data_IF_948300290680
#
_entry.id   IF_948300290680
#
_cell.length_a   1.000
_cell.length_b   1.000
_cell.length_c   1.000
_cell.angle_alpha   90.00
_cell.angle_beta   90.00
_cell.angle_gamma   90.00
#
_symmetry.space_group_name_H-M   'P 1'
#
loop_
_entity.id
_entity.type
_entity.pdbx_description
1 polymer ?
#
# COMPACT_ATOMS: atom_id res chain seq x y z
N UNK A 1 25.08 28.56 26.34
CA UNK A 1 23.90 28.06 26.68
C UNK A 1 23.64 27.48 25.36
N UNK A 2 23.00 26.13 25.24
CA UNK A 2 22.60 25.68 23.57
C UNK A 2 21.17 25.37 24.45
N UNK A 3 20.44 25.45 23.53
CA UNK A 3 19.00 24.92 23.77
C UNK A 3 18.58 24.53 22.56
N UNK A 4 18.63 23.17 22.74
CA UNK A 4 17.76 22.14 21.65
C UNK A 4 15.69 22.12 21.72
N UNK A 5 15.51 22.69 21.04
CA UNK A 5 13.86 22.33 20.80
C UNK A 5 13.81 21.10 20.36
N UNK A 6 13.50 19.96 20.30
CA UNK A 6 12.56 18.98 19.56
C UNK A 6 11.14 18.94 19.91
N UNK A 7 10.24 19.02 18.80
CA UNK A 7 8.74 18.62 18.89
C UNK A 7 8.37 17.74 18.78
N UNK A 8 8.52 16.50 19.82
CA UNK A 8 7.54 15.23 19.49
C UNK A 8 6.66 15.36 19.82
N UNK A 9 5.58 15.09 18.98
CA UNK A 9 3.96 14.87 19.59
C UNK A 9 3.97 13.45 19.78
N UNK A 10 3.54 13.12 21.30
CA UNK A 10 3.54 11.83 22.06
C UNK A 10 1.87 11.55 21.59
N UNK A 11 1.40 10.77 21.01
CA UNK A 11 -0.81 10.38 20.90
C UNK A 11 -0.58 9.20 22.04
N UNK A 12 -1.20 9.51 23.08
CA UNK A 12 -1.38 8.56 24.07
C UNK A 12 -2.63 7.92 23.62
N UNK A 13 -2.76 6.92 23.26
CA UNK A 13 -3.76 5.76 23.09
C UNK A 13 -4.27 5.50 24.44
N UNK A 14 -5.93 5.42 24.58
CA UNK A 14 -6.31 4.65 25.77
C UNK A 14 -7.43 3.88 25.32
N UNK A 15 -6.59 2.69 25.83
CA UNK A 15 -7.16 1.70 25.47
C UNK A 15 -8.32 1.07 26.55
N UNK A 16 -9.59 1.23 26.44
CA UNK A 16 -10.56 0.75 27.76
C UNK A 16 -10.66 -0.64 27.90
N UNK A 17 -10.35 -1.27 28.45
CA UNK A 17 -10.67 -2.80 28.36
C UNK A 17 -12.00 -3.12 28.75
N UNK A 18 -12.64 -3.42 27.57
CA UNK A 18 -14.15 -4.18 27.97
C UNK A 18 -14.79 -5.21 26.35
N UNK A 19 -14.65 -6.64 26.98
CA UNK A 19 -15.73 -7.07 25.84
C UNK A 19 -15.14 -7.60 24.34
N UNK A 20 -15.10 -8.33 24.09
CA UNK A 20 -14.58 -9.45 23.25
C UNK A 20 -16.04 -9.51 22.26
N UNK A 21 -16.39 -7.95 21.65
CA UNK A 21 -17.21 -7.80 20.18
C UNK A 21 -16.14 -7.56 19.36
N UNK A 22 -16.15 -8.20 18.11
CA UNK A 22 -15.88 -8.34 17.06
C UNK A 22 -15.85 -6.55 16.10
N UNK A 23 -15.26 -5.73 16.81
CA UNK A 23 -15.36 -4.84 16.45
C UNK A 23 -15.17 -4.83 14.97
N UNK A 24 -15.63 -3.90 14.11
CA UNK A 24 -15.14 -3.52 13.09
C UNK A 24 -13.64 -2.94 12.93
N UNK A 25 -12.27 -2.78 13.04
CA UNK A 25 -11.54 -2.29 13.14
C UNK A 25 -11.02 -1.41 11.86
N UNK A 26 -11.57 -0.26 12.28
CA UNK A 26 -11.11 0.67 11.17
C UNK A 26 -9.84 1.84 11.59
N UNK A 27 -8.46 1.64 10.72
CA UNK A 27 -7.19 2.16 10.76
C UNK A 27 -7.16 3.13 10.15
N UNK A 28 -6.79 4.49 10.51
CA UNK A 28 -6.35 5.87 9.58
C UNK A 28 -4.93 6.26 9.80
N UNK A 29 -4.48 6.31 8.59
CA UNK A 29 -2.72 6.75 9.11
C UNK A 29 -2.65 7.67 7.52
N UNK A 30 -2.06 8.71 8.22
CA UNK A 30 -1.48 9.85 7.07
C UNK A 30 -0.24 9.82 7.21
N UNK A 31 0.61 10.62 6.65
CA UNK A 31 1.73 11.33 6.02
C UNK A 31 1.86 12.32 5.34
N UNK A 32 3.15 13.13 5.97
CA UNK A 32 3.22 14.50 4.95
C UNK A 32 4.78 14.65 5.37
N UNK A 33 5.33 15.46 4.49
CA UNK A 33 6.54 15.73 4.37
C UNK A 33 6.82 17.11 3.95
N UNK A 34 7.70 18.01 4.30
CA UNK A 34 8.16 19.24 3.90
C UNK A 34 9.93 19.63 3.80
N UNK A 35 10.18 20.13 2.73
CA UNK A 35 11.62 19.81 2.29
C UNK A 35 12.18 21.10 2.08
N UNK A 36 13.47 21.36 1.69
CA UNK A 36 14.52 22.28 1.39
C UNK A 36 15.18 22.46 0.10
N UNK A 37 15.11 22.68 -1.27
CA UNK A 37 15.59 22.35 -2.28
C UNK A 37 16.92 23.16 -2.47
N UNK A 38 17.83 22.86 -2.75
CA UNK A 38 18.65 23.59 -3.71
C UNK A 38 19.62 22.79 -4.64
N UNK A 39 19.86 23.54 -5.69
CA UNK A 39 20.31 23.08 -6.79
C UNK A 39 21.43 23.56 -7.73
N UNK A 40 22.20 23.14 -8.66
CA UNK A 40 23.32 23.90 -9.57
C UNK A 40 22.30 23.79 -11.27
N UNK A 41 21.74 23.34 -11.15
CA UNK A 41 20.61 23.34 -12.41
C UNK A 41 19.56 24.71 -11.91
N UNK A 42 19.44 25.20 -13.17
CA UNK A 42 18.88 26.91 -13.12
C UNK A 42 16.92 26.23 -12.70
N UNK A 43 16.96 25.56 -11.47
CA UNK A 43 15.56 25.13 -11.06
C UNK A 43 15.39 26.13 -10.10
N UNK A 44 14.36 26.93 -9.65
CA UNK A 44 13.84 27.04 -8.08
C UNK A 44 13.78 26.18 -7.25
N UNK A 45 15.02 27.36 -6.22
CA UNK A 45 15.04 26.72 -5.21
C UNK A 45 14.10 27.31 -4.04
N UNK A 46 14.45 26.71 -2.38
CA UNK A 46 13.35 26.96 -1.65
C UNK A 46 12.81 26.20 -1.02
N UNK A 47 11.71 26.56 0.35
CA UNK A 47 10.70 25.65 0.78
C UNK A 47 9.97 24.55 -0.19
N UNK A 48 9.82 23.42 0.21
CA UNK A 48 8.56 23.02 -0.69
C UNK A 48 7.82 22.03 0.27
N UNK A 49 6.40 21.90 0.24
CA UNK A 49 5.69 21.09 0.43
C UNK A 49 5.93 19.54 0.03
N UNK A 50 5.60 18.68 0.46
CA UNK A 50 5.18 17.48 -0.48
C UNK A 50 3.97 16.81 -0.20
N UNK A 51 4.18 15.76 -0.86
CA UNK A 51 2.92 15.23 -0.92
C UNK A 51 2.10 14.62 0.08
N UNK A 52 0.95 15.21 0.73
CA UNK A 52 -0.11 14.48 1.40
C UNK A 52 -0.86 13.02 1.42
N UNK A 53 -1.04 12.39 2.04
CA UNK A 53 -1.08 11.06 1.60
C UNK A 53 -1.94 10.33 2.85
N UNK A 54 -3.03 9.48 2.66
CA UNK A 54 -3.65 9.25 3.49
C UNK A 54 -4.69 7.62 3.18
N UNK A 55 -4.04 6.72 4.23
CA UNK A 55 -4.78 5.03 4.15
C UNK A 55 -6.32 5.42 4.97
N UNK A 56 -7.04 4.50 4.61
CA UNK A 56 -8.19 3.83 5.57
C UNK A 56 -7.99 2.40 4.97
N UNK A 57 -8.02 1.37 6.46
CA UNK A 57 -7.98 0.40 6.44
C UNK A 57 -9.65 -0.19 7.14
N UNK A 58 -10.66 -1.08 6.81
CA UNK A 58 -11.28 -1.67 7.30
C UNK A 58 -11.72 -3.15 7.31
N UNK A 59 -11.78 -3.67 8.53
CA UNK A 59 -11.96 -5.43 8.91
C UNK A 59 -14.06 -5.17 8.53
N UNK A 60 -13.87 -5.11 7.22
CA UNK A 60 -15.45 -5.17 7.07
C UNK A 60 -16.31 -6.48 7.90
N UNK A 61 -16.04 -7.94 7.79
CA UNK A 61 -16.24 -9.45 8.09
C UNK A 61 -14.77 -9.65 8.85
N UNK A 62 -14.41 -11.19 9.06
CA UNK A 62 -13.85 -12.06 9.44
C UNK A 62 -13.14 -12.34 8.21
N UNK A 63 -13.49 -12.13 7.10
CA UNK A 63 -12.62 -12.45 5.63
C UNK A 63 -12.92 -11.38 4.29
N UNK A 64 -13.72 -10.56 5.01
CA UNK A 64 -14.34 -8.93 3.89
C UNK A 64 -12.90 -8.23 4.72
N UNK A 65 -12.46 -7.35 3.93
CA UNK A 65 -11.80 -6.15 3.88
C UNK A 65 -11.68 -5.44 3.15
N UNK A 66 -11.76 -3.96 3.39
CA UNK A 66 -11.71 -2.65 2.83
C UNK A 66 -10.57 -1.73 2.58
N UNK A 67 -9.72 -1.51 2.19
CA UNK A 67 -8.42 -0.67 1.87
C UNK A 67 -8.73 0.73 0.70
N UNK A 68 -8.93 2.32 1.06
CA UNK A 68 -8.57 3.36 0.73
C UNK A 68 -7.00 3.85 0.26
N UNK A 69 -7.00 4.27 -0.08
CA UNK A 69 -5.57 5.65 -0.12
C UNK A 69 -5.92 6.66 -0.90
N UNK A 70 -5.71 8.22 -0.35
CA UNK A 70 -5.84 9.18 -1.10
C UNK A 70 -4.77 10.27 -1.24
N UNK A 71 -4.10 10.95 -2.04
CA UNK A 71 -3.17 11.49 -2.10
C UNK A 71 -3.82 13.00 -2.50
N UNK A 72 -2.79 14.23 -1.92
CA UNK A 72 -3.21 15.70 -2.07
C UNK A 72 -1.90 15.83 -2.71
N UNK A 73 -1.47 16.60 -3.87
CA UNK A 73 0.00 16.73 -4.35
C UNK A 73 -0.01 18.33 -4.99
N UNK A 74 0.46 19.08 -4.27
CA UNK A 74 0.50 20.15 -4.26
C UNK A 74 0.96 21.02 -5.90
N UNK A 75 0.49 21.96 -6.02
CA UNK A 75 0.42 22.56 -7.70
C UNK A 75 0.90 23.93 -7.38
N UNK A 76 1.70 24.52 -7.98
CA UNK A 76 2.63 25.67 -8.21
C UNK A 76 1.71 26.80 -8.00
N UNK A 77 0.31 26.68 -9.05
CA UNK A 77 -0.49 27.92 -8.95
C UNK A 77 -1.64 26.96 -8.92
N UNK A 78 -2.76 27.02 -8.19
CA UNK A 78 -3.94 26.42 -7.80
C UNK A 78 -4.24 25.83 -6.78
N UNK A 79 -5.32 25.03 -6.88
CA UNK A 79 -5.38 23.92 -5.72
C UNK A 79 -4.61 22.77 -5.54
N UNK A 80 -4.78 21.83 -4.82
CA UNK A 80 -3.70 20.43 -4.61
C UNK A 80 -4.50 19.59 -5.53
N UNK A 81 -3.69 18.70 -6.28
CA UNK A 81 -4.17 17.74 -7.02
C UNK A 81 -4.64 16.70 -6.27
N UNK A 82 -6.23 16.57 -5.85
CA UNK A 82 -6.20 14.95 -5.62
C UNK A 82 -6.27 13.78 -6.00
N UNK A 83 -6.06 12.57 -5.91
CA UNK A 83 -6.44 11.75 -6.41
C UNK A 83 -6.80 10.02 -5.81
N UNK A 84 -7.17 9.23 -5.92
CA UNK A 84 -7.50 7.95 -5.39
C UNK A 84 -6.74 6.91 -5.75
N UNK A 85 -5.11 6.91 -5.04
CA UNK A 85 -4.27 6.03 -5.75
C UNK A 85 -5.04 4.18 -5.43
N UNK A 86 -5.63 3.58 -4.26
CA UNK A 86 -5.57 2.80 -4.34
C UNK A 86 -7.40 2.78 -3.40
N UNK A 87 -8.48 1.61 -3.78
CA UNK A 87 -9.77 1.46 -3.24
C UNK A 87 -9.89 0.24 -3.94
N UNK A 88 -9.73 -0.45 -2.62
CA UNK A 88 -9.97 -2.22 -2.65
C UNK A 88 -10.50 -3.02 -1.50
N UNK A 89 -11.47 -4.10 -2.59
CA UNK A 89 -12.36 -4.77 -1.57
C UNK A 89 -11.46 -6.38 -2.03
N UNK A 90 -11.28 -6.99 -0.62
CA UNK A 90 -10.57 -7.61 -0.59
C UNK A 90 -10.84 -8.80 -0.01
N UNK A 91 -11.12 -10.43 -0.24
CA UNK A 91 -12.14 -11.53 0.26
C UNK A 91 -10.63 -12.51 0.34
N UNK A 92 -10.55 -13.19 2.05
CA UNK A 92 -9.65 -14.10 1.80
C UNK A 92 -10.17 -15.41 1.90
N UNK A 93 -10.41 -16.12 1.03
CA UNK A 93 -10.44 -17.44 1.00
C UNK A 93 -9.73 -18.41 1.63
N UNK A 94 -8.48 -18.23 1.44
CA UNK A 94 -7.52 -19.42 2.90
C UNK A 94 -6.29 -18.69 3.36
N UNK A 95 -5.44 -19.37 3.57
CA UNK A 95 -3.97 -18.39 4.03
C UNK A 95 -3.61 -18.16 2.87
N UNK A 96 -3.33 -19.20 1.73
CA UNK A 96 -3.06 -19.45 0.54
C UNK A 96 -3.36 -18.30 -0.81
N UNK A 97 -4.63 -18.15 -0.71
CA UNK A 97 -5.60 -17.32 -1.61
C UNK A 97 -6.63 -16.56 -1.10
N UNK A 98 -5.83 -15.41 -1.84
CA UNK A 98 -7.21 -13.96 -1.58
C UNK A 98 -7.33 -13.34 -3.01
N UNK A 99 -8.84 -12.93 -3.04
CA UNK A 99 -8.89 -12.88 -4.01
C UNK A 99 -9.21 -10.74 -3.91
N UNK A 100 -9.16 -10.21 -4.64
CA UNK A 100 -9.43 -8.48 -4.81
C UNK A 100 -10.20 -7.81 -5.86
N UNK A 101 -10.40 -7.23 -5.93
CA UNK A 101 -11.52 -6.47 -6.61
C UNK A 101 -11.45 -4.60 -6.63
N UNK A 102 -11.39 -3.80 -7.53
CA UNK A 102 -10.53 -2.63 -7.53
C UNK A 102 -9.64 -2.28 -8.54
N UNK A 103 -8.82 -0.97 -7.37
CA UNK A 103 -7.72 -0.19 -8.00
C UNK A 103 -6.63 -0.36 -6.54
N UNK A 104 -5.32 -0.76 -7.35
CA UNK A 104 -4.54 -1.58 -6.88
C UNK A 104 -3.12 -0.75 -7.31
N UNK A 105 -1.97 -0.27 -6.84
CA UNK A 105 -0.44 -0.29 -6.92
C UNK A 105 -0.32 -1.80 -8.19
N UNK A 106 0.29 -1.62 -8.99
CA UNK A 106 0.70 -3.14 -9.79
C UNK A 106 1.79 -3.56 -9.06
N UNK A 107 1.79 -5.22 -8.74
CA UNK A 107 2.81 -5.84 -8.13
C UNK A 107 4.70 -5.92 -9.01
N UNK A 108 4.31 -4.45 -9.81
CA UNK A 108 5.30 -5.06 -11.02
C UNK A 108 6.80 -3.95 -9.93
N UNK A 109 7.83 -4.40 -9.58
CA UNK A 109 9.09 -3.79 -10.03
C UNK A 109 9.01 -3.70 -8.02
N UNK A 110 10.45 -3.45 -7.62
CA UNK A 110 10.31 -3.40 -6.34
C UNK A 110 10.03 -2.32 -5.43
N UNK A 111 10.06 -0.76 -6.58
CA UNK A 111 9.37 0.75 -6.14
C UNK A 111 8.00 0.56 -5.66
N UNK A 112 7.30 -0.13 -6.59
CA UNK A 112 5.48 0.29 -6.35
C UNK A 112 5.18 -0.92 -5.40
N UNK A 113 6.12 -2.08 -5.09
CA UNK A 113 5.89 -2.89 -4.37
C UNK A 113 6.24 -2.66 -2.71
N UNK A 114 7.19 -2.14 -2.72
CA UNK A 114 7.85 -2.00 -1.42
C UNK A 114 7.71 -0.64 -0.65
N UNK A 115 6.89 0.18 -1.51
CA UNK A 115 6.75 1.42 -1.41
C UNK A 115 5.38 2.63 -2.04
N UNK A 116 4.95 2.65 -0.96
CA UNK A 116 3.97 3.34 -1.40
C UNK A 116 3.51 4.72 -1.28
N UNK A 117 2.59 5.59 -1.73
CA UNK A 117 2.24 6.92 -0.91
C UNK A 117 2.91 7.75 0.37
N UNK A 118 3.90 8.59 0.42
CA UNK A 118 4.17 9.47 1.55
C UNK A 118 5.79 8.93 2.15
N UNK A 119 6.36 10.28 1.58
CA UNK A 119 8.07 9.95 1.75
C UNK A 119 8.31 9.36 2.61
N UNK A 120 7.88 9.15 3.84
CA UNK A 120 8.21 8.99 5.30
C UNK A 120 8.20 7.13 4.87
N UNK A 121 7.81 6.86 4.02
CA UNK A 121 7.93 5.02 3.94
C UNK A 121 9.08 4.52 3.30
N UNK A 122 9.48 5.48 2.57
CA UNK A 122 10.42 5.71 1.38
C UNK A 122 11.62 6.03 2.14
N UNK A 123 13.29 4.93 2.00
CA UNK A 123 14.53 5.55 2.08
C UNK A 123 15.30 6.36 1.45
N UNK A 124 14.68 7.20 0.80
CA UNK A 124 14.96 8.35 -0.43
C UNK A 124 14.53 9.00 -0.01
N UNK A 125 14.52 10.87 -0.26
CA UNK A 125 13.99 11.56 -0.38
C UNK A 125 13.13 11.95 -1.22
N UNK A 126 13.53 11.01 -2.73
CA UNK A 126 12.79 10.91 -4.10
C UNK A 126 12.43 9.25 -4.38
N UNK A 127 11.88 9.42 -5.46
CA UNK A 127 11.49 7.88 -6.12
C UNK A 127 12.63 8.28 -7.34
N UNK A 128 13.61 7.01 -7.67
CA UNK A 128 13.97 7.19 -8.73
C UNK A 128 13.34 7.31 -10.11
N UNK A 129 13.84 8.23 -11.01
CA UNK A 129 13.49 8.98 -12.21
C UNK A 129 13.00 7.72 -12.92
N UNK A 130 13.29 6.79 -13.38
CA UNK A 130 12.81 5.72 -13.78
C UNK A 130 11.16 4.81 -13.53
N UNK A 131 10.60 5.16 -12.17
CA UNK A 131 9.79 4.52 -11.85
C UNK A 131 9.31 5.72 -10.68
N UNK A 132 9.25 6.62 -10.73
CA UNK A 132 8.24 7.75 -10.51
C UNK A 132 6.70 7.95 -10.75
N UNK A 133 6.42 8.27 -10.21
CA UNK A 133 4.44 8.19 -10.17
C UNK A 133 4.76 9.82 -11.21
N UNK A 134 3.35 8.89 -12.39
CA UNK A 134 3.03 9.83 -13.23
C UNK A 134 4.21 9.65 -14.34
N UNK A 135 5.45 8.63 -14.49
CA UNK A 135 6.47 8.46 -15.72
C UNK A 135 5.71 7.60 -16.52
N UNK A 136 6.15 7.96 -18.07
CA UNK A 136 5.61 7.17 -18.96
C UNK A 136 5.54 5.62 -19.24
N UNK A 137 6.44 5.03 -18.39
CA UNK A 137 6.46 3.87 -19.15
C UNK A 137 6.14 2.67 -17.80
N UNK A 138 6.22 2.86 -16.68
CA UNK A 138 5.96 1.77 -15.89
C UNK A 138 4.09 2.33 -15.62
N UNK A 139 3.29 1.57 -15.77
CA UNK A 139 1.98 1.10 -14.54
C UNK A 139 1.78 1.19 -13.27
N UNK A 140 1.66 2.24 -12.98
CA UNK A 140 1.44 2.13 -11.18
C UNK A 140 0.46 1.62 -10.96
N UNK A 141 -1.21 1.70 -11.37
CA UNK A 141 -2.01 1.82 -11.43
C UNK A 141 -2.60 0.47 -11.90
N UNK A 142 -3.50 -0.49 -11.12
CA UNK A 142 -4.49 -1.67 -12.25
C UNK A 142 -5.41 -1.55 -11.59
N UNK A 143 -6.62 -1.56 -12.38
CA UNK A 143 -8.28 -1.69 -12.28
C UNK A 143 -8.72 -2.74 -12.73
N UNK A 144 -9.42 -3.94 -11.97
CA UNK A 144 -9.63 -4.99 -12.18
C UNK A 144 -9.76 -6.00 -10.78
N UNK A 145 -9.32 -7.16 -11.02
CA UNK A 145 -9.47 -8.10 -10.48
C UNK A 145 -7.91 -8.40 -10.13
N UNK A 146 -7.58 -9.25 -8.70
CA UNK A 146 -6.05 -9.85 -8.31
C UNK A 146 -6.54 -10.79 -7.34
N UNK A 147 -5.70 -12.33 -7.88
CA UNK A 147 -5.57 -12.97 -6.74
C UNK A 147 -4.13 -13.01 -6.73
N UNK A 148 -4.08 -13.40 -5.30
CA UNK A 148 -2.70 -13.07 -4.67
C UNK A 148 -2.23 -14.47 -3.86
N UNK A 149 -1.21 -15.23 -3.34
CA UNK A 149 -1.07 -15.76 -2.22
C UNK A 149 0.18 -16.21 -1.81
N UNK A 150 0.09 -17.06 -1.10
CA UNK A 150 1.79 -17.19 -0.42
C UNK A 150 1.30 -19.16 -0.29
N UNK A 151 2.33 -20.06 -0.29
CA UNK A 151 2.78 -21.12 -0.25
C UNK A 151 4.16 -21.73 0.19
N UNK A 152 4.37 -22.40 1.21
CA UNK A 152 5.59 -22.63 1.81
C UNK A 152 5.88 -24.09 2.63
N UNK A 153 6.83 -24.10 2.73
CA UNK A 153 7.68 -25.28 3.51
C UNK A 153 9.31 -25.50 4.06
N UNK A 154 9.59 -25.67 5.46
CA UNK A 154 11.03 -25.88 5.20
C UNK A 154 11.90 -25.02 4.94
N UNK A 155 11.13 -23.44 5.92
CA UNK A 155 12.24 -22.16 5.36
C UNK A 155 12.41 -21.64 3.97
N UNK A 156 11.37 -22.58 3.18
CA UNK A 156 10.96 -21.80 1.03
C UNK A 156 9.47 -20.96 1.93
N UNK A 157 9.67 -19.97 1.63
CA UNK A 157 8.31 -19.55 0.89
C UNK A 157 8.10 -19.04 -0.61
N UNK A 158 7.29 -18.99 -0.93
CA UNK A 158 6.70 -18.72 -2.44
C UNK A 158 5.53 -17.92 -2.27
N UNK A 159 5.68 -16.74 -2.96
CA UNK A 159 4.34 -15.34 -3.41
C UNK A 159 3.72 -15.37 -4.42
N UNK A 160 2.90 -15.25 -4.77
CA UNK A 160 2.35 -14.93 -6.46
C UNK A 160 1.70 -13.99 -6.02
N UNK A 161 0.56 -13.19 -7.28
CA UNK A 161 0.48 -12.47 -7.69
C UNK A 161 0.13 -12.77 -9.34
N UNK A 162 -1.48 -12.44 -9.67
CA UNK A 162 -2.14 -12.64 -10.81
C UNK A 162 -3.45 -11.79 -11.28
N UNK A 163 -3.64 -10.98 -12.17
CA UNK A 163 -4.47 -10.48 -12.28
C UNK A 163 -5.01 -9.75 -13.62
N UNK A 164 -6.22 -9.55 -14.20
CA UNK A 164 -6.72 -9.31 -15.09
C UNK A 164 -7.80 -8.07 -14.80
N UNK A 165 -7.90 -6.96 -15.74
CA UNK A 165 -8.23 -5.87 -15.49
C UNK A 165 -7.97 -4.86 -16.78
N UNK A 166 -8.45 -3.73 -17.06
CA UNK A 166 -8.85 -2.55 -18.02
C UNK A 166 -7.48 -2.17 -18.71
N UNK A 167 -7.60 -2.70 -19.66
CA UNK A 167 -6.66 -2.47 -21.32
C UNK A 167 -5.67 -0.96 -21.35
N UNK A 168 -4.72 -0.93 -21.89
CA UNK A 168 -4.05 0.51 -21.76
C UNK A 168 -4.05 0.83 -22.46
N UNK A 169 -4.05 2.18 -22.76
CA UNK A 169 -4.04 2.90 -24.57
C UNK A 169 -2.44 3.10 -25.26
N UNK A 170 -2.32 3.94 -25.96
CA UNK A 170 -1.36 3.53 -26.82
C UNK A 170 -0.17 3.60 -26.10
N UNK A 171 1.05 2.74 -26.61
CA UNK A 171 2.67 3.17 -26.10
C UNK A 171 3.05 4.01 -25.84
N UNK A 172 2.46 5.45 -26.01
CA UNK A 172 3.41 6.51 -25.66
C UNK A 172 3.08 7.23 -24.35
N UNK A 173 1.96 6.82 -23.90
CA UNK A 173 1.63 7.06 -22.38
C UNK A 173 0.68 5.94 -21.45
N UNK A 174 1.81 4.81 -21.43
CA UNK A 174 1.02 3.40 -20.68
C UNK A 174 0.99 3.55 -19.37
N UNK A 175 1.70 4.36 -18.68
CA UNK A 175 1.30 4.58 -17.25
C UNK A 175 0.38 4.92 -16.38
N UNK A 176 -0.45 6.05 -17.01
CA UNK A 176 -1.78 6.20 -16.61
C UNK A 176 -3.33 5.58 -17.07
N UNK A 177 -2.70 4.74 -18.91
CA UNK A 177 -3.92 4.46 -19.35
C UNK A 177 -4.52 3.01 -18.71
N UNK A 178 -5.99 3.09 -18.34
CA UNK A 178 -6.69 2.36 -17.71
C UNK A 178 -7.15 2.38 -16.13
N UNK A 179 -6.58 3.72 -15.65
CA UNK A 179 -6.46 3.88 -14.30
C UNK A 179 -8.20 4.41 -13.76
N UNK A 180 -8.84 4.99 -14.90
CA UNK A 180 -10.19 5.30 -14.60
C UNK A 180 -11.41 4.88 -15.72
N UNK A 181 -10.80 3.78 -16.51
CA UNK A 181 -11.31 2.93 -17.39
C UNK A 181 -11.29 1.96 -18.58
N UNK A 182 -11.82 1.33 -18.90
CA UNK A 182 -10.78 0.54 -20.40
C UNK A 182 -10.84 1.76 -21.04
N UNK A 183 -9.52 1.98 -21.92
CA UNK A 183 -8.84 2.57 -22.61
C UNK A 183 -9.22 2.20 -23.98
N UNK A 184 -8.98 0.46 -24.61
CA UNK A 184 -8.94 0.34 -25.61
C UNK A 184 -9.58 -1.13 -26.12
N UNK A 185 -10.83 -1.15 -25.36
CA UNK A 185 -11.40 -2.13 -24.87
C UNK A 185 -10.69 -3.84 -25.16
N UNK A 186 -9.56 -3.92 -24.57
CA UNK A 186 -8.76 -4.94 -24.05
C UNK A 186 -8.77 -5.09 -23.18
N UNK A 187 -8.44 -6.41 -22.32
CA UNK A 187 -7.94 -7.06 -21.22
C UNK A 187 -6.40 -6.24 -20.69
N UNK A 188 -5.96 -5.95 -19.82
CA UNK A 188 -4.84 -6.01 -19.61
C UNK A 188 -4.73 -6.80 -18.40
N UNK A 189 -3.65 -8.03 -18.47
CA UNK A 189 -3.10 -8.97 -17.39
C UNK A 189 -1.73 -8.63 -16.73
N UNK A 190 -1.71 -8.92 -15.48
CA UNK A 190 -0.47 -8.82 -14.76
C UNK A 190 -0.34 -10.54 -14.21
N UNK A 191 1.54 -10.49 -14.29
CA UNK A 191 1.72 -11.78 -13.35
C UNK A 191 2.97 -11.68 -13.00
N UNK A 192 3.23 -11.83 -11.61
CA UNK A 192 4.33 -11.24 -10.62
C UNK A 192 5.12 -12.10 -10.01
N UNK A 193 6.16 -12.26 -10.35
CA UNK A 193 7.46 -13.16 -9.17
C UNK A 193 6.94 -13.94 -8.09
N UNK A 194 7.22 -15.30 -8.59
CA UNK A 194 7.89 -16.56 -7.92
C UNK A 194 9.13 -16.01 -6.84
N UNK A 195 9.09 -15.52 -5.79
CA UNK A 195 10.40 -15.36 -4.67
C UNK A 195 10.53 -16.23 -4.17
N UNK A 196 11.68 -16.57 -3.92
CA UNK A 196 12.26 -17.58 -2.88
C UNK A 196 12.62 -16.34 -1.47
N UNK A 197 11.79 -16.83 -0.30
CA UNK A 197 12.04 -16.18 1.29
C UNK A 197 12.71 -17.47 1.63
N UNK A 198 14.28 -17.07 2.31
CA UNK A 198 14.32 -18.00 2.75
C UNK A 198 15.64 -17.60 4.38
N UNK A 199 15.22 -18.10 5.10
CA UNK A 199 15.34 -17.17 6.66
C UNK A 199 15.33 -15.90 6.93
N UNK A 200 14.75 -16.04 8.26
CA UNK A 200 14.67 -14.93 9.16
C UNK A 200 14.34 -13.73 8.84
N UNK A 201 13.43 -13.22 7.39
CA UNK A 201 13.24 -11.52 7.43
C UNK A 201 11.58 -11.50 7.42
N UNK A 202 11.81 -11.08 8.72
CA UNK A 202 10.64 -11.02 9.62
C UNK A 202 9.83 -9.34 9.25
N UNK A 203 11.12 -8.62 8.35
CA UNK A 203 10.28 -7.15 7.58
C UNK A 203 9.88 -7.67 6.34
N UNK A 204 8.43 -8.20 6.08
CA UNK A 204 7.34 -8.10 4.51
C UNK A 204 7.88 -6.34 5.00
N UNK A 205 7.64 -5.53 3.54
CA UNK A 205 7.13 -3.94 3.81
C UNK A 205 5.74 -3.74 5.05
N UNK A 206 5.71 -2.68 5.49
CA UNK A 206 5.26 -2.34 6.29
C UNK A 206 3.98 -2.16 6.11
N UNK A 207 3.25 -1.89 4.69
CA UNK A 207 2.44 -1.62 4.26
C UNK A 207 1.28 -2.57 3.60
N UNK A 208 1.57 -3.83 4.03
CA UNK A 208 0.57 -4.99 3.95
C UNK A 208 0.25 -5.41 5.86
N UNK A 209 0.84 -4.84 6.69
CA UNK A 209 0.19 -5.26 7.52
C UNK A 209 -0.83 -4.92 8.54
N UNK A 210 -1.66 -4.27 7.62
CA UNK A 210 -3.19 -3.52 8.24
C UNK A 210 -4.12 -4.52 8.20
N UNK A 211 -4.07 -5.81 8.26
CA UNK A 211 -4.85 -6.69 8.66
C UNK A 211 -4.44 -7.28 9.55
N UNK A 212 -4.25 -7.31 10.51
CA UNK A 212 -3.76 -8.32 11.65
C UNK A 212 -4.90 -9.14 11.90
N UNK A 213 -5.33 -10.56 11.62
CA UNK A 213 -5.61 -11.53 12.36
C UNK A 213 -5.37 -11.92 13.67
N UNK A 214 -6.09 -11.37 14.66
CA UNK A 214 -5.79 -11.87 15.97
C UNK A 214 -6.02 -13.74 15.68
N UNK A 215 -4.82 -14.11 15.94
CA UNK A 215 -5.24 -15.67 16.24
C UNK A 215 -6.06 -16.57 16.70
N UNK A 216 -6.95 -17.14 16.30
CA UNK A 216 -7.85 -17.78 16.58
C UNK A 216 -7.16 -19.12 17.75
N UNK A 217 -7.38 -18.72 18.98
CA UNK A 217 -6.73 -19.51 19.80
C UNK A 217 -7.46 -21.02 19.60
N UNK A 218 -6.66 -21.80 18.93
CA UNK A 218 -6.87 -22.96 18.87
C UNK A 218 -6.74 -24.25 20.43
N UNK A 219 -8.17 -24.15 20.83
CA UNK A 219 -8.73 -24.67 22.67
C UNK A 219 -8.22 -25.88 22.70
N UNK A 220 -7.75 -26.55 23.90
CA UNK A 220 -7.83 -27.89 24.69
C UNK A 220 -8.36 -27.39 25.89
N UNK A 221 -9.74 -27.79 25.87
CA UNK A 221 -10.69 -28.10 27.50
C UNK A 221 -10.00 -29.88 27.16
N UNK A 222 -9.26 -30.15 28.50
CA UNK A 222 -9.12 -31.16 29.28
C UNK A 222 -10.64 -31.20 30.12
N UNK A 223 -11.40 -32.20 29.44
CA UNK A 223 -11.84 -32.62 31.00
C UNK A 223 -11.15 -33.81 31.15
N UNK A 224 -11.77 -33.94 32.23
CA UNK A 224 -11.01 -35.58 32.93
C UNK A 224 -10.13 -35.83 33.44
N UNK A 225 -9.45 -35.49 34.78
CA UNK A 225 -9.33 -36.93 35.28
C UNK A 225 -9.01 -36.36 37.10
N UNK A 226 -9.32 -36.81 37.65
CA UNK A 226 -9.74 -36.82 39.55
C UNK A 226 -8.63 -35.19 40.11
#
# INVERSE_FOLDING_TARGET
MRALFGAGALWLVLAVPGAAQHRKAVEVIGFGDFNFLTSERPVPEGFRSGQLAGHVGAALTSRLGFFAEVTASPVATGPFNLEIERSILRYDVADYLKLSAGRYHTPMGYWNTAFHHGQWLQTSVNRPEMVKFGGQFLPVHFVGLQAEGSFGSGGLAVRYHAGVGNGRGAPTFIARGGDAGDANAQRARQRANVRRVSGLDHRAPRSHRGIRQVPASAGRRRAGDL
#
